data_IF_209388312089
#
_entry.id   IF_209388312089
#
_cell.length_a   1.000
_cell.length_b   1.000
_cell.length_c   1.000
_cell.angle_alpha   90.00
_cell.angle_beta   90.00
_cell.angle_gamma   90.00
#
_symmetry.space_group_name_H-M   'P 1'
#
loop_
_entity.id
_entity.type
_entity.pdbx_description
1 polymer ?
#
# COMPACT_ATOMS: atom_id res chain seq x y z
N UNK A 1 41.15 -39.73 10.26
CA UNK A 1 41.25 -38.39 8.99
C UNK A 1 40.58 -38.53 7.99
N UNK A 2 39.51 -39.18 8.03
CA UNK A 2 39.12 -39.93 7.01
C UNK A 2 37.25 -39.21 6.63
N UNK A 3 36.84 -38.37 7.42
CA UNK A 3 35.77 -38.08 8.03
C UNK A 3 35.52 -36.47 7.33
N UNK A 4 35.78 -35.85 7.26
CA UNK A 4 36.19 -34.76 6.54
C UNK A 4 35.99 -34.41 5.02
N UNK A 5 36.15 -35.71 3.98
CA UNK A 5 36.23 -35.20 2.59
C UNK A 5 34.80 -35.38 2.01
N UNK A 6 33.88 -36.57 2.99
CA UNK A 6 32.57 -36.34 2.99
C UNK A 6 31.57 -35.00 3.37
N UNK A 7 32.23 -34.07 3.93
CA UNK A 7 31.48 -32.53 4.81
C UNK A 7 31.53 -31.56 3.13
N UNK A 8 32.41 -31.29 2.87
CA UNK A 8 33.21 -30.14 2.01
C UNK A 8 31.88 -30.57 0.48
N UNK A 9 31.65 -31.72 0.40
CA UNK A 9 31.29 -32.14 -1.04
C UNK A 9 30.01 -31.95 -1.41
N UNK A 10 29.47 -31.86 0.03
CA UNK A 10 27.84 -31.09 -0.14
C UNK A 10 27.27 -29.66 0.00
N UNK A 11 27.86 -28.69 -0.11
CA UNK A 11 27.90 -27.42 -0.43
C UNK A 11 28.54 -26.83 -2.08
N UNK A 12 27.65 -27.69 -3.12
CA UNK A 12 27.52 -27.01 -4.36
C UNK A 12 26.98 -26.16 -4.19
N UNK A 13 27.48 -24.69 -4.99
CA UNK A 13 26.70 -23.51 -4.94
C UNK A 13 26.16 -23.92 -6.45
N UNK A 14 24.59 -24.62 -6.59
CA UNK A 14 24.01 -24.68 -7.81
C UNK A 14 22.64 -24.24 -7.70
N UNK A 15 22.09 -24.13 -6.79
CA UNK A 15 21.08 -23.01 -6.55
C UNK A 15 20.06 -22.06 -6.71
N UNK A 16 21.23 -21.13 -6.98
CA UNK A 16 20.64 -20.08 -6.90
C UNK A 16 20.99 -19.07 -8.21
N UNK A 17 20.46 -20.20 -9.20
CA UNK A 17 20.23 -19.79 -10.89
C UNK A 17 19.09 -19.75 -11.28
N UNK A 18 17.75 -20.04 -10.75
CA UNK A 18 16.18 -20.24 -11.12
C UNK A 18 15.35 -19.53 -10.49
N UNK A 19 15.35 -18.47 -10.97
CA UNK A 19 13.93 -17.73 -10.67
C UNK A 19 14.54 -15.82 -10.96
N UNK A 20 14.64 -15.60 -12.13
CA UNK A 20 15.10 -13.97 -13.36
C UNK A 20 14.48 -14.20 -14.49
N UNK A 21 13.47 -15.21 -14.86
CA UNK A 21 12.89 -14.66 -16.08
C UNK A 21 11.24 -14.90 -15.97
N UNK A 22 10.65 -13.20 -16.08
CA UNK A 22 9.32 -13.10 -16.36
C UNK A 22 8.91 -12.08 -15.70
N UNK A 23 9.17 -10.59 -16.25
CA UNK A 23 8.63 -9.68 -16.53
C UNK A 23 8.27 -8.83 -17.92
N UNK A 24 7.13 -9.35 -18.41
CA UNK A 24 6.74 -8.11 -19.49
C UNK A 24 6.73 -6.67 -19.10
N UNK A 25 6.60 -6.16 -20.01
CA UNK A 25 6.80 -4.46 -20.10
C UNK A 25 5.62 -4.48 -19.63
N UNK A 26 5.31 -2.77 -19.17
CA UNK A 26 5.30 -1.67 -19.24
C UNK A 26 4.60 -0.75 -18.03
N UNK A 27 4.62 0.72 -18.19
CA UNK A 27 4.40 1.69 -17.57
C UNK A 27 4.96 2.29 -16.25
N UNK A 28 5.87 3.10 -16.47
CA UNK A 28 6.12 4.57 -15.38
C UNK A 28 4.57 4.85 -14.99
N UNK A 29 4.29 5.39 -13.46
CA UNK A 29 4.82 7.23 -13.44
C UNK A 29 5.88 7.10 -11.79
N UNK A 30 6.41 8.40 -11.88
CA UNK A 30 7.53 8.87 -11.09
C UNK A 30 6.31 9.60 -9.99
N UNK A 31 6.62 9.06 -8.70
CA UNK A 31 6.35 10.18 -7.86
C UNK A 31 7.54 9.80 -6.11
N UNK A 32 8.57 10.65 -5.74
CA UNK A 32 9.15 10.90 -4.85
C UNK A 32 8.58 9.48 -3.38
N UNK A 33 10.16 8.86 -3.29
CA UNK A 33 10.56 9.00 -1.79
C UNK A 33 9.51 9.27 -0.79
N UNK A 34 9.93 8.11 0.24
CA UNK A 34 9.77 8.37 1.60
C UNK A 34 10.66 7.55 1.89
N UNK A 35 12.28 7.59 2.48
CA UNK A 35 13.46 7.04 3.13
C UNK A 35 12.75 5.79 4.10
N UNK A 36 12.23 4.65 3.62
CA UNK A 36 12.34 3.61 5.15
C UNK A 36 14.11 3.51 5.81
N UNK A 37 13.91 3.87 6.49
CA UNK A 37 15.08 3.84 7.59
C UNK A 37 15.62 2.16 7.66
N UNK A 38 16.91 1.84 6.64
CA UNK A 38 17.87 1.05 6.78
C UNK A 38 18.45 1.27 8.09
N UNK A 39 18.39 0.92 9.26
CA UNK A 39 19.07 0.49 9.89
C UNK A 39 20.64 0.11 9.93
N UNK A 40 21.16 0.48 9.41
CA UNK A 40 23.35 0.47 8.90
C UNK A 40 23.20 -0.68 10.52
N UNK A 41 23.03 -1.87 10.56
CA UNK A 41 23.73 -2.34 11.57
C UNK A 41 25.56 -2.23 11.35
N UNK A 42 26.11 -1.47 12.39
CA UNK A 42 27.42 -0.91 12.43
C UNK A 42 28.12 -2.31 12.13
N UNK A 43 29.23 -2.41 10.99
CA UNK A 43 30.19 -3.66 11.15
C UNK A 43 31.02 -3.52 11.99
N UNK A 44 30.69 -4.00 13.40
CA UNK A 44 31.53 -4.31 14.72
C UNK A 44 32.81 -5.40 13.79
N UNK A 45 33.45 -5.07 13.20
CA UNK A 45 34.55 -5.72 13.20
C UNK A 45 35.73 -5.37 14.09
N UNK A 46 34.93 -6.38 15.03
CA UNK A 46 35.99 -6.99 16.29
C UNK A 46 36.52 -8.09 15.38
N UNK A 47 37.55 -8.30 14.93
CA UNK A 47 38.46 -9.34 14.52
C UNK A 47 39.38 -9.32 15.55
N UNK A 48 39.06 -10.12 16.61
CA UNK A 48 40.00 -10.65 18.21
C UNK A 48 40.75 -11.47 17.87
N UNK A 49 42.19 -10.70 16.84
CA UNK A 49 43.41 -10.90 16.82
C UNK A 49 43.74 -11.76 18.12
N UNK A 50 43.44 -13.19 18.60
CA UNK A 50 43.83 -13.78 19.00
C UNK A 50 45.81 -14.25 19.24
N UNK A 51 46.17 -13.92 19.56
CA UNK A 51 47.24 -13.46 19.68
C UNK A 51 48.25 -14.69 20.44
N UNK A 52 49.02 -15.72 19.61
CA UNK A 52 49.68 -17.19 19.80
C UNK A 52 50.87 -16.30 20.63
N UNK A 53 50.89 -16.33 21.85
CA UNK A 53 52.46 -16.29 22.90
C UNK A 53 53.53 -17.34 22.98
N UNK A 54 54.72 -17.25 22.52
CA UNK A 54 55.38 -17.95 22.39
C UNK A 54 56.08 -18.11 23.67
N UNK A 55 56.31 -19.08 24.46
CA UNK A 55 57.47 -19.33 25.94
C UNK A 55 58.78 -19.83 25.27
N UNK A 56 59.40 -18.81 26.12
CA UNK A 56 61.49 -18.64 25.70
C UNK A 56 61.69 -20.15 26.64
N UNK A 57 62.77 -20.49 25.61
CA UNK A 57 63.40 -22.00 25.79
C UNK A 57 64.65 -21.86 26.73
N UNK A 58 64.96 -22.81 27.75
CA UNK A 58 65.89 -22.68 28.48
C UNK A 58 67.33 -23.85 28.35
N UNK A 59 67.18 -24.76 27.44
CA UNK A 59 68.30 -25.64 27.36
C UNK A 59 68.88 -25.30 25.99
N UNK A 60 70.22 -24.82 26.03
CA UNK A 60 70.95 -24.47 25.42
C UNK A 60 72.43 -24.65 26.12
N UNK A 61 72.97 -26.06 25.52
CA UNK A 61 74.67 -26.20 25.55
C UNK A 61 75.53 -26.53 24.39
N UNK A 62 76.50 -25.62 24.37
CA UNK A 62 77.33 -25.24 23.10
C UNK A 62 77.90 -26.63 23.52
N UNK A 63 78.44 -27.69 23.00
CA UNK A 63 79.52 -28.70 22.83
C UNK A 63 80.60 -28.10 21.93
N UNK A 64 81.31 -27.29 22.49
CA UNK A 64 82.69 -26.64 22.08
C UNK A 64 83.65 -27.28 23.17
N UNK A 65 84.50 -28.01 22.12
CA UNK A 65 86.28 -28.83 22.95
C UNK A 65 86.84 -28.22 22.93
N UNK A 66 86.61 -26.95 23.89
CA UNK A 66 88.51 -25.85 23.86
C UNK A 66 89.24 -26.88 23.93
N UNK A 67 89.50 -27.39 24.57
CA UNK A 67 90.70 -28.48 25.03
C UNK A 67 91.04 -28.84 24.07
N UNK A 68 90.32 -29.81 22.82
CA UNK A 68 91.00 -30.48 21.57
C UNK A 68 91.87 -29.35 20.60
N UNK A 69 90.83 -28.05 20.74
CA UNK A 69 91.46 -26.89 19.99
C UNK A 69 92.79 -26.26 20.25
N UNK A 70 92.54 -26.66 21.18
CA UNK A 70 94.03 -25.51 21.58
C UNK A 70 95.23 -26.27 21.65
N UNK A 71 95.16 -28.14 21.99
CA UNK A 71 96.32 -28.31 21.18
C UNK A 71 96.30 -28.83 19.60
N UNK A 72 95.51 -28.71 18.69
CA UNK A 72 96.08 -28.49 17.66
C UNK A 72 96.88 -27.59 17.18
N UNK A 73 96.36 -26.14 17.47
CA UNK A 73 97.25 -25.09 17.69
C UNK A 73 98.40 -25.05 17.62
N UNK A 74 98.35 -25.61 19.18
CA UNK A 74 100.21 -25.97 19.66
C UNK A 74 101.24 -27.00 18.68
N UNK A 75 99.94 -27.53 17.96
CA UNK A 75 100.99 -28.97 17.22
C UNK A 75 101.42 -28.50 15.71
N UNK A 76 100.63 -27.07 15.67
CA UNK A 76 100.98 -25.93 14.08
C UNK A 76 101.47 -24.81 14.42
N UNK A 77 102.58 -24.96 15.94
CA UNK A 77 103.65 -24.08 16.03
C UNK A 77 103.28 -22.40 16.48
N UNK A 78 101.78 -22.47 16.80
CA UNK A 78 101.20 -21.29 18.04
C UNK A 78 101.65 -21.31 19.30
N UNK A 79 102.39 -20.64 20.24
CA UNK A 79 102.33 -20.41 21.24
C UNK A 79 101.22 -21.11 21.93
N UNK A 80 101.13 -21.41 23.18
CA UNK A 80 100.19 -21.76 24.17
C UNK A 80 98.52 -20.62 24.13
N UNK A 81 99.32 -19.50 24.75
CA UNK A 81 98.86 -18.67 25.26
C UNK A 81 98.11 -17.72 23.82
N UNK A 82 98.78 -18.08 22.69
CA UNK A 82 98.38 -17.19 21.45
C UNK A 82 96.84 -18.50 20.87
N UNK A 83 97.09 -19.32 20.95
CA UNK A 83 95.91 -20.45 20.99
C UNK A 83 95.00 -20.51 21.84
N UNK A 84 95.44 -20.34 23.14
CA UNK A 84 93.96 -19.67 23.83
C UNK A 84 93.39 -18.92 23.77
N UNK A 85 93.87 -17.52 23.20
CA UNK A 85 92.99 -16.22 23.08
C UNK A 85 92.27 -16.62 21.71
N UNK A 86 93.17 -17.23 20.36
CA UNK A 86 92.11 -17.23 19.55
C UNK A 86 90.78 -18.34 19.69
N UNK A 87 91.10 -19.28 20.50
CA UNK A 87 90.31 -20.31 20.81
C UNK A 87 88.86 -19.67 21.84
N UNK A 88 89.34 -18.72 22.57
CA UNK A 88 88.44 -18.08 23.46
C UNK A 88 87.89 -16.83 22.85
N UNK A 89 87.89 -16.51 22.02
CA UNK A 89 87.67 -14.99 20.68
C UNK A 89 86.53 -16.08 19.73
N UNK A 90 87.06 -17.68 19.61
CA UNK A 90 86.22 -17.78 18.29
C UNK A 90 85.18 -18.78 19.26
N UNK A 91 85.04 -18.78 20.45
CA UNK A 91 83.91 -19.64 21.48
C UNK A 91 83.24 -18.31 21.68
N UNK A 92 83.59 -17.41 21.97
CA UNK A 92 83.06 -15.76 22.39
C UNK A 92 82.00 -15.68 21.39
N UNK A 93 82.70 -15.73 19.83
CA UNK A 93 81.85 -15.23 18.58
C UNK A 93 80.57 -16.27 18.41
N UNK A 94 80.67 -17.65 18.15
CA UNK A 94 80.23 -19.11 18.35
C UNK A 94 79.03 -18.52 19.40
N UNK A 95 79.23 -18.67 20.31
CA UNK A 95 78.23 -18.97 21.71
C UNK A 95 77.23 -17.13 21.38
N UNK A 96 77.64 -15.90 20.62
CA UNK A 96 77.27 -14.62 20.33
C UNK A 96 76.35 -14.92 18.73
N UNK A 97 77.30 -15.99 18.30
CA UNK A 97 75.87 -16.31 16.67
C UNK A 97 75.22 -17.17 16.88
N UNK A 98 75.45 -18.11 17.63
CA UNK A 98 74.07 -18.97 18.20
C UNK A 98 72.89 -18.48 18.70
N UNK A 99 73.58 -17.23 19.70
CA UNK A 99 72.18 -16.83 20.46
C UNK A 99 71.06 -16.05 19.89
N UNK A 100 71.96 -15.61 18.81
CA UNK A 100 71.30 -14.47 17.44
C UNK A 100 70.23 -15.87 16.59
N UNK A 101 70.98 -16.94 15.89
CA UNK A 101 70.18 -17.89 15.13
C UNK A 101 68.93 -18.68 15.78
N UNK A 102 69.50 -19.20 17.75
CA UNK A 102 68.17 -19.66 18.12
C UNK A 102 67.00 -18.56 18.63
N UNK A 103 67.64 -17.08 18.63
CA UNK A 103 66.02 -16.42 18.97
C UNK A 103 65.27 -16.15 17.80
N UNK A 104 65.97 -16.19 16.36
CA UNK A 104 65.24 -15.94 15.27
C UNK A 104 64.92 -17.31 14.72
N UNK A 105 65.31 -18.50 15.29
CA UNK A 105 64.49 -20.34 14.51
C UNK A 105 63.39 -20.45 15.88
N UNK A 106 62.75 -21.21 15.19
CA UNK A 106 61.19 -21.41 15.54
C UNK A 106 61.49 -22.97 15.81
N UNK A 107 61.68 -23.94 17.47
CA UNK A 107 61.47 -25.24 17.54
C UNK A 107 59.78 -25.79 16.86
N UNK A 108 60.46 -27.10 17.34
CA UNK A 108 59.17 -27.67 16.84
C UNK A 108 57.91 -27.87 17.74
N UNK A 109 58.44 -27.98 18.81
CA UNK A 109 57.37 -28.12 19.97
C UNK A 109 56.80 -26.18 20.04
N UNK A 110 57.49 -25.56 19.65
CA UNK A 110 56.78 -24.48 19.28
C UNK A 110 55.62 -24.41 18.37
N UNK A 111 56.07 -24.63 17.20
CA UNK A 111 55.27 -24.96 16.31
C UNK A 111 54.31 -25.51 16.23
N UNK A 112 54.11 -27.19 17.15
CA UNK A 112 53.40 -27.83 17.48
C UNK A 112 52.04 -27.12 18.44
N UNK A 113 52.39 -25.83 19.78
CA UNK A 113 51.51 -24.99 20.38
C UNK A 113 50.99 -24.37 19.31
N UNK A 114 51.47 -23.75 18.21
CA UNK A 114 51.00 -22.45 17.96
C UNK A 114 49.65 -23.49 17.05
N UNK A 115 50.06 -24.54 16.20
CA UNK A 115 48.96 -25.29 15.86
C UNK A 115 47.83 -25.72 16.39
N UNK A 116 48.40 -25.91 17.70
CA UNK A 116 47.11 -26.43 18.37
C UNK A 116 46.59 -25.17 19.13
N UNK A 117 46.47 -24.13 19.24
CA UNK A 117 45.97 -22.91 19.55
C UNK A 117 45.03 -22.28 18.11
N UNK A 118 45.75 -22.35 16.62
CA UNK A 118 45.41 -22.58 15.37
C UNK A 118 44.20 -23.73 15.26
N UNK A 119 43.75 -24.77 15.62
CA UNK A 119 42.81 -25.64 15.90
C UNK A 119 42.05 -25.57 16.53
N UNK A 120 42.35 -25.14 17.79
CA UNK A 120 41.00 -24.75 19.15
C UNK A 120 40.68 -23.43 18.51
N UNK A 121 41.05 -22.75 17.84
CA UNK A 121 40.70 -21.25 17.06
C UNK A 121 39.53 -21.66 15.69
N UNK A 122 39.91 -22.83 14.48
CA UNK A 122 39.01 -23.10 14.06
C UNK A 122 37.83 -23.70 14.43
N UNK A 123 37.99 -24.60 15.47
CA UNK A 123 37.07 -25.22 16.30
C UNK A 123 35.80 -24.42 17.19
N UNK A 124 36.48 -23.22 17.43
CA UNK A 124 35.56 -22.39 18.24
C UNK A 124 34.90 -21.48 16.86
N UNK A 125 35.54 -21.25 15.89
CA UNK A 125 34.80 -20.82 14.33
C UNK A 125 33.15 -21.45 14.10
N UNK A 126 34.09 -22.78 13.95
CA UNK A 126 32.91 -23.96 13.74
C UNK A 126 31.76 -23.96 13.94
N UNK A 127 32.07 -24.11 15.69
CA UNK A 127 30.97 -24.07 16.45
C UNK A 127 29.97 -22.69 16.40
N UNK A 128 30.71 -21.67 16.58
CA UNK A 128 29.71 -20.19 15.97
C UNK A 128 29.10 -20.80 14.86
N UNK A 129 29.66 -21.22 13.39
CA UNK A 129 28.94 -21.27 12.38
C UNK A 129 27.95 -22.06 12.74
N UNK A 130 27.71 -23.29 13.03
CA UNK A 130 26.71 -24.12 13.50
C UNK A 130 25.98 -23.78 14.12
N UNK A 131 25.78 -22.71 15.40
CA UNK A 131 24.72 -22.06 16.43
C UNK A 131 24.17 -20.85 15.24
N UNK A 132 24.50 -20.30 14.53
CA UNK A 132 24.26 -19.67 13.53
C UNK A 132 23.22 -20.55 12.31
N UNK A 133 23.79 -21.09 12.18
CA UNK A 133 22.74 -22.18 11.00
C UNK A 133 21.63 -22.82 11.93
N UNK A 134 22.09 -23.36 13.11
CA UNK A 134 20.48 -23.52 13.98
C UNK A 134 19.72 -22.96 14.48
N UNK A 135 20.00 -21.69 15.17
CA UNK A 135 19.67 -21.03 16.23
C UNK A 135 18.81 -20.04 15.37
N UNK A 136 19.69 -18.96 14.47
CA UNK A 136 19.35 -17.17 13.98
C UNK A 136 18.90 -18.07 12.44
N UNK A 137 19.43 -18.37 11.86
CA UNK A 137 18.89 -18.50 10.28
C UNK A 137 17.50 -19.50 10.48
N UNK A 138 17.14 -20.47 11.91
CA UNK A 138 15.98 -21.41 11.93
C UNK A 138 14.62 -20.38 12.04
N UNK A 139 15.53 -19.48 13.05
CA UNK A 139 14.19 -18.18 13.98
C UNK A 139 13.98 -17.54 12.74
N UNK A 140 14.96 -16.77 12.11
CA UNK A 140 14.35 -16.14 10.73
C UNK A 140 13.86 -16.85 9.77
N UNK A 141 14.11 -17.76 9.58
CA UNK A 141 13.08 -19.03 8.57
C UNK A 141 11.50 -18.43 8.78
N UNK A 142 11.30 -18.99 10.23
CA UNK A 142 10.23 -19.61 10.74
C UNK A 142 9.32 -17.97 10.83
N UNK A 143 10.38 -16.91 11.31
CA UNK A 143 9.73 -15.33 11.60
C UNK A 143 9.07 -14.94 9.98
N UNK A 144 9.86 -15.26 8.91
CA UNK A 144 9.32 -15.09 7.53
C UNK A 144 8.74 -15.75 7.47
N UNK A 145 8.63 -17.22 7.51
CA UNK A 145 6.92 -17.82 6.49
C UNK A 145 6.03 -17.38 7.67
N UNK A 146 6.31 -17.13 9.19
CA UNK A 146 5.04 -16.64 10.14
C UNK A 146 4.31 -15.36 9.49
N UNK A 147 5.06 -14.14 8.65
CA UNK A 147 5.13 -13.25 8.77
C UNK A 147 4.37 -13.16 7.48
N UNK A 148 4.74 -14.28 6.38
CA UNK A 148 3.82 -14.49 5.01
C UNK A 148 2.78 -15.01 5.40
N UNK A 149 2.33 -16.07 6.18
CA UNK A 149 1.12 -16.19 6.39
C UNK A 149 0.12 -15.38 6.95
N UNK A 150 0.69 -14.25 7.52
CA UNK A 150 -0.46 -13.16 8.75
C UNK A 150 -0.29 -12.31 7.34
N UNK A 151 0.65 -11.81 6.28
CA UNK A 151 0.25 -10.85 5.19
C UNK A 151 -0.94 -11.68 4.26
N UNK A 152 -0.75 -12.93 4.00
CA UNK A 152 -1.80 -13.91 3.18
C UNK A 152 -3.12 -13.55 3.65
N UNK A 153 -3.24 -13.85 5.09
CA UNK A 153 -4.61 -13.59 6.24
C UNK A 153 -5.21 -12.48 6.06
N UNK A 154 -4.30 -11.17 5.94
CA UNK A 154 -5.14 -9.83 6.16
C UNK A 154 -5.25 -9.49 5.29
N UNK A 155 -5.08 -9.90 3.84
CA UNK A 155 -5.32 -9.79 2.32
C UNK A 155 -6.58 -10.49 2.05
N UNK A 156 -6.89 -11.72 2.14
CA UNK A 156 -7.78 -12.56 2.04
C UNK A 156 -8.77 -11.51 2.97
N UNK A 157 -8.77 -11.03 4.14
CA UNK A 157 -10.21 -10.39 5.71
C UNK A 157 -10.16 -9.44 4.27
N UNK A 158 -8.98 -8.53 3.83
CA UNK A 158 -9.53 -7.08 3.26
C UNK A 158 -10.30 -6.91 1.93
N UNK A 159 -9.57 -8.16 0.96
CA UNK A 159 -11.06 -9.01 0.01
C UNK A 159 -11.99 -9.13 0.01
N UNK A 160 -12.19 -10.19 1.50
CA UNK A 160 -13.76 -10.38 2.28
C UNK A 160 -14.52 -9.11 2.38
N UNK A 161 -13.95 -8.37 3.33
CA UNK A 161 -14.64 -7.01 3.76
C UNK A 161 -15.03 -6.25 2.35
N UNK A 162 -13.87 -5.92 1.67
CA UNK A 162 -14.20 -4.57 0.57
C UNK A 162 -15.43 -5.46 -0.64
N UNK A 163 -15.53 -6.87 -0.67
CA UNK A 163 -16.75 -7.15 -1.77
C UNK A 163 -17.87 -7.28 -0.66
N UNK A 164 -17.72 -7.59 0.58
CA UNK A 164 -19.27 -7.24 1.33
C UNK A 164 -19.64 -5.74 1.37
N UNK A 165 -18.28 -4.82 1.43
CA UNK A 165 -19.00 -3.41 1.63
C UNK A 165 -19.65 -3.07 0.35
N UNK A 166 -19.00 -3.42 -1.43
CA UNK A 166 -19.61 -3.41 -2.38
C UNK A 166 -20.95 -4.10 -2.50
N UNK A 167 -21.13 -5.36 -1.88
CA UNK A 167 -22.00 -5.72 -2.07
C UNK A 167 -23.61 -5.32 -1.18
N UNK A 168 -23.20 -4.72 -0.10
CA UNK A 168 -24.09 -4.20 1.26
C UNK A 168 -24.32 -2.56 0.37
N UNK A 169 -23.14 -1.71 -0.28
CA UNK A 169 -23.63 -1.21 -0.68
C UNK A 169 -24.75 -1.15 -2.25
N UNK A 170 -24.35 -1.92 -2.85
CA UNK A 170 -25.31 -2.49 -4.33
C UNK A 170 -26.44 -2.61 -4.08
N UNK A 171 -26.84 -3.64 -2.57
CA UNK A 171 -27.98 -3.31 -1.68
C UNK A 171 -28.73 -2.14 -1.50
N UNK A 172 -27.94 -1.43 -0.82
CA UNK A 172 -29.03 -0.55 -0.35
C UNK A 172 -29.03 0.52 -1.52
N UNK A 173 -28.18 0.55 -2.26
CA UNK A 173 -28.72 1.74 -4.21
C UNK A 173 -30.15 0.79 -4.16
N UNK A 174 -30.10 -0.48 -4.37
CA UNK A 174 -30.70 -0.88 -5.26
C UNK A 174 -32.14 -0.59 -3.93
N UNK A 175 -32.11 -0.82 -3.07
CA UNK A 175 -33.46 -0.70 -2.02
C UNK A 175 -33.93 1.13 -1.91
N UNK A 176 -33.15 1.64 -2.11
CA UNK A 176 -33.26 3.41 -2.02
C UNK A 176 -34.14 3.78 -3.77
N UNK A 177 -33.34 2.55 -4.67
CA UNK A 177 -33.72 3.17 -5.76
C UNK A 177 -35.49 2.53 -6.02
N UNK A 178 -35.52 1.07 -5.48
CA UNK A 178 -36.73 0.88 -5.51
C UNK A 178 -38.12 1.98 -5.02
N UNK A 179 -37.56 2.15 -3.36
CA UNK A 179 -38.42 3.20 -2.63
C UNK A 179 -38.82 4.70 -3.63
N UNK A 180 -37.48 5.28 -3.97
CA UNK A 180 -37.79 6.84 -5.09
C UNK A 180 -38.76 5.99 -6.21
N UNK A 181 -38.31 5.09 -6.75
CA UNK A 181 -39.26 5.05 -7.90
C UNK A 181 -40.75 4.67 -7.21
N UNK A 182 -41.29 3.86 -6.28
CA UNK A 182 -42.39 3.61 -5.61
C UNK A 182 -43.13 4.90 -5.36
N UNK A 183 -42.44 5.59 -4.42
CA UNK A 183 -42.75 6.85 -4.32
C UNK A 183 -42.96 7.87 -5.51
N UNK A 184 -42.05 7.66 -6.53
CA UNK A 184 -42.39 8.64 -7.80
C UNK A 184 -43.69 7.64 -8.64
N UNK A 185 -43.84 6.74 -8.78
CA UNK A 185 -45.71 6.46 -9.34
C UNK A 185 -46.36 6.60 -8.41
N UNK A 186 -46.38 6.58 -6.98
CA UNK A 186 -47.73 6.88 -6.29
C UNK A 186 -47.77 8.23 -6.60
N UNK A 187 -46.92 9.59 -6.49
CA UNK A 187 -47.06 11.01 -7.16
C UNK A 187 -47.87 10.95 -8.75
N UNK A 188 -47.59 10.02 -9.30
CA UNK A 188 -47.51 10.07 -10.62
C UNK A 188 -49.17 9.95 -10.67
N UNK A 189 -50.18 8.71 -9.84
CA UNK A 189 -50.97 8.33 -9.75
C UNK A 189 -51.98 9.39 -9.04
N UNK A 190 -50.96 10.12 -7.80
CA UNK A 190 -52.08 11.56 -7.54
C UNK A 190 -52.05 12.31 -8.34
N UNK A 191 -51.06 12.58 -9.24
CA UNK A 191 -51.44 13.91 -9.70
C UNK A 191 -52.44 13.55 -11.23
N UNK A 192 -52.39 12.34 -11.80
CA UNK A 192 -53.45 11.80 -12.68
C UNK A 192 -54.67 11.67 -11.77
N UNK A 193 -55.25 11.43 -10.58
CA UNK A 193 -56.20 11.56 -10.05
C UNK A 193 -56.62 12.85 -9.95
N UNK A 194 -55.81 14.06 -9.38
CA UNK A 194 -56.00 15.60 -9.33
C UNK A 194 -56.28 15.78 -10.66
N UNK A 195 -55.52 15.39 -11.81
CA UNK A 195 -55.90 16.16 -13.55
C UNK A 195 -57.32 15.65 -13.62
N UNK A 196 -57.90 14.42 -13.40
CA UNK A 196 -59.09 13.68 -13.58
C UNK A 196 -60.08 14.68 -13.00
N UNK A 197 -60.07 14.91 -11.83
CA UNK A 197 -60.79 16.00 -10.97
C UNK A 197 -61.19 17.06 -11.73
N UNK A 198 -60.01 17.94 -11.91
CA UNK A 198 -59.55 19.09 -12.30
C UNK A 198 -60.65 19.04 -13.55
N UNK A 199 -60.19 18.11 -14.35
CA UNK A 199 -61.54 18.21 -15.65
C UNK A 199 -62.83 17.95 -15.84
N UNK A 200 -63.31 17.03 -14.68
CA UNK A 200 -64.55 16.95 -14.92
C UNK A 200 -65.15 18.32 -14.07
N UNK A 201 -64.15 18.91 -12.97
CA UNK A 201 -64.90 20.37 -12.69
C UNK A 201 -64.76 21.14 -13.59
N UNK A 202 -64.13 21.41 -14.53
CA UNK A 202 -63.63 22.07 -15.56
C UNK A 202 -64.98 21.91 -16.81
N UNK A 203 -65.10 20.61 -16.38
CA UNK A 203 -66.59 20.32 -17.53
C UNK A 203 -67.97 21.08 -16.61
N UNK A 204 -67.97 20.26 -15.61
CA UNK A 204 -69.36 20.87 -15.10
C UNK A 204 -69.25 22.60 -14.87
N UNK A 205 -68.12 23.18 -14.92
CA UNK A 205 -68.36 24.65 -14.95
C UNK A 205 -68.70 25.33 -16.33
N UNK A 206 -68.17 24.14 -17.15
CA UNK A 206 -68.15 24.86 -18.47
C UNK A 206 -69.40 24.48 -19.03
N UNK A 207 -70.59 23.25 -18.90
CA UNK A 207 -71.93 22.80 -18.69
C UNK A 207 -72.78 24.28 -17.73
N UNK A 208 -72.28 24.83 -16.79
CA UNK A 208 -73.28 25.31 -15.78
C UNK A 208 -72.68 26.94 -16.74
N UNK A 209 -72.03 27.11 -17.20
CA UNK A 209 -71.57 28.33 -18.29
C UNK A 209 -72.49 28.57 -19.51
N UNK A 210 -72.57 27.32 -19.92
CA UNK A 210 -73.63 27.20 -21.09
C UNK A 210 -74.89 27.49 -20.99
N UNK A 211 -75.66 26.89 -19.71
CA UNK A 211 -76.51 26.88 -19.15
C UNK A 211 -77.37 28.38 -18.94
N UNK A 212 -76.54 28.73 -17.89
CA UNK A 212 -76.24 30.08 -17.59
C UNK A 212 -76.76 31.28 -18.58
N UNK A 213 -75.78 31.13 -20.08
CA UNK A 213 -75.75 31.78 -20.83
C UNK A 213 -77.11 31.53 -22.07
N UNK A 214 -77.43 30.05 -22.37
CA UNK A 214 -79.05 30.07 -22.78
C UNK A 214 -80.13 30.22 -22.10
N UNK A 215 -80.12 30.72 -20.46
CA UNK A 215 -80.77 31.25 -19.59
C UNK A 215 -81.26 33.06 -20.21
N UNK A 216 -79.82 33.80 -20.00
CA UNK A 216 -79.77 35.07 -20.30
C UNK A 216 -80.35 35.24 -21.81
N UNK A 217 -79.76 34.38 -23.23
CA UNK A 217 -80.22 34.39 -24.16
C UNK A 217 -82.15 34.16 -24.50
N UNK A 218 -82.24 33.49 -23.75
CA UNK A 218 -83.97 32.98 -23.74
C UNK A 218 -84.71 34.63 -23.17
N UNK A 219 -83.75 35.22 -21.61
CA UNK A 219 -84.98 36.09 -21.29
C UNK A 219 -84.63 37.34 -22.22
N UNK A 220 -83.35 37.63 -22.82
CA UNK A 220 -82.89 38.53 -23.63
C UNK A 220 -84.35 38.51 -24.41
N UNK A 221 -84.32 37.70 -25.51
CA UNK A 221 -85.24 37.49 -26.45
C UNK A 221 -86.59 37.91 -26.02
N UNK A 222 -87.01 37.11 -24.55
CA UNK A 222 -88.26 37.54 -24.02
C UNK A 222 -88.32 38.97 -23.46
N UNK A 223 -87.81 39.51 -23.51
CA UNK A 223 -87.92 41.31 -23.30
C UNK A 223 -87.98 41.84 -24.19
N UNK A 224 -87.19 41.47 -25.33
CA UNK A 224 -87.06 41.81 -26.95
C UNK A 224 -88.24 41.62 -27.33
N UNK A 225 -89.16 40.69 -27.33
CA UNK A 225 -90.77 40.45 -27.82
C UNK A 225 -91.75 41.24 -27.01
N UNK A 226 -91.24 41.71 -25.41
CA UNK A 226 -92.45 42.31 -25.13
C UNK A 226 -91.89 44.00 -25.38
N UNK A 227 -90.80 44.38 -25.37
CA UNK A 227 -90.27 45.58 -25.63
C UNK A 227 -91.01 46.17 -27.23
N UNK A 228 -90.84 45.08 -28.24
CA UNK A 228 -91.26 44.92 -29.60
C UNK A 228 -92.95 45.34 -29.49
N UNK A 229 -93.69 44.31 -28.78
CA UNK A 229 -95.03 44.22 -28.47
C UNK A 229 -95.68 45.93 -27.89
N UNK A 230 -94.83 46.50 -26.88
CA UNK A 230 -95.22 47.41 -26.52
C UNK A 230 -95.03 48.78 -26.89
N UNK A 231 -94.18 48.78 -27.86
CA UNK A 231 -93.78 49.89 -28.93
C UNK A 231 -95.08 49.92 -30.14
N UNK A 232 -95.86 49.02 -30.38
CA UNK A 232 -97.07 48.12 -31.27
C UNK A 232 -98.29 49.03 -30.98
N UNK A 233 -98.21 48.46 -29.94
CA UNK A 233 -99.76 48.56 -28.60
C UNK A 233 -99.67 50.64 -28.43
N UNK A 234 -98.26 51.15 -28.05
CA UNK A 234 -98.27 52.43 -27.73
C UNK A 234 -98.05 53.31 -29.18
N UNK A 235 -98.11 52.62 -30.54
CA UNK A 235 -98.26 53.35 -32.19
C UNK A 235 -99.84 53.06 -32.10
N UNK A 236 -100.40 52.21 -31.88
CA UNK A 236 -101.64 51.95 -31.92
C UNK A 236 -102.36 53.01 -31.06
N UNK A 237 -102.04 52.98 -29.55
CA UNK A 237 -102.83 53.96 -28.92
C UNK A 237 -102.68 55.22 -29.22
N UNK A 238 -101.84 55.73 -30.20
CA UNK A 238 -101.34 57.37 -30.40
C UNK A 238 -102.32 57.43 -31.87
N UNK A 239 -102.25 56.10 -32.49
CA UNK A 239 -103.06 56.31 -33.70
C UNK A 239 -104.79 56.20 -33.37
N UNK A 240 -105.03 55.96 -32.47
CA UNK A 240 -106.49 56.08 -32.20
C UNK A 240 -106.88 57.09 -31.46
N UNK A 241 -105.60 58.04 -30.81
CA UNK A 241 -105.80 59.37 -30.23
C UNK A 241 -105.89 60.14 -31.12
N UNK A 242 -105.15 60.14 -32.04
CA UNK A 242 -105.31 60.87 -33.72
C UNK A 242 -106.44 60.85 -34.11
N UNK A 243 -107.27 59.62 -34.45
CA UNK A 243 -108.32 59.29 -35.41
C UNK A 243 -109.14 59.81 -34.35
N UNK A 244 -109.44 60.39 -33.04
CA UNK A 244 -110.48 60.57 -32.13
C UNK A 244 -110.60 61.96 -31.96
N UNK A 245 -109.37 62.35 -32.08
CA UNK A 245 -109.39 63.81 -32.50
C UNK A 245 -109.84 64.58 -33.64
N UNK A 246 -109.19 64.20 -34.84
CA UNK A 246 -110.27 64.38 -35.54
C UNK A 246 -111.50 63.73 -36.10
N UNK A 247 -112.18 63.00 -35.93
CA UNK A 247 -113.03 62.52 -35.65
C UNK A 247 -113.80 63.57 -35.23
N UNK A 248 -113.66 64.04 -33.15
CA UNK A 248 -114.31 65.46 -32.77
C UNK A 248 -114.27 66.46 -33.78
N UNK A 249 -113.09 66.78 -34.25
CA UNK A 249 -112.66 68.29 -35.28
C UNK A 249 -113.43 67.54 -36.16
N UNK A 250 -114.01 66.72 -37.29
CA UNK A 250 -114.53 66.93 -37.91
C UNK A 250 -116.56 67.07 -37.58
N UNK A 251 -116.48 66.23 -36.40
CA UNK A 251 -118.31 66.45 -35.83
C UNK A 251 -117.93 67.90 -35.30
N UNK A 252 -117.35 68.43 -35.54
CA UNK A 252 -117.48 70.27 -34.98
C UNK A 252 -117.52 71.13 -36.64
N UNK A 253 -116.31 70.47 -36.78
CA UNK A 253 -116.82 70.89 -38.75
C UNK A 253 -118.41 70.51 -39.24
N UNK A 254 -118.99 69.44 -38.87
CA UNK A 254 -119.84 69.20 -39.24
C UNK A 254 -121.24 69.98 -38.84
N UNK A 255 -121.54 70.91 -37.49
CA UNK A 255 -121.94 71.64 -36.54
C UNK A 255 -122.04 73.03 -37.01
N UNK A 256 -120.97 73.65 -37.57
CA UNK A 256 -120.60 74.69 -38.52
C UNK A 256 -121.14 75.32 -39.62
N UNK A 257 -122.06 74.17 -39.99
CA UNK A 257 -122.50 74.64 -41.52
C UNK A 257 -124.44 74.15 -41.29
#
# INVERSE_FOLDING_TARGET
>A
MVYWRTLMHRLCPAQFRQHIRSCPSFIRPAFCNYLRGFHATNPAKTYDVRKVELTTLEQRKLTFDSHAFVQELESNGFEKKQAEVIVTALVALTTANMDIVYRDMVTGAHQEIALQQIMAHLDSIRKDMVILEKSEFANLRSENAKMKTELEQIKNRLFEESQKIRADAKLDINLERSRVTDMFTEQEKKLMEVNAEFHKKNAEIESSAVETTKKIDIEVASLKTLLESLKLQTVRYLAACIFSCLAIALGFHGIWK
#
